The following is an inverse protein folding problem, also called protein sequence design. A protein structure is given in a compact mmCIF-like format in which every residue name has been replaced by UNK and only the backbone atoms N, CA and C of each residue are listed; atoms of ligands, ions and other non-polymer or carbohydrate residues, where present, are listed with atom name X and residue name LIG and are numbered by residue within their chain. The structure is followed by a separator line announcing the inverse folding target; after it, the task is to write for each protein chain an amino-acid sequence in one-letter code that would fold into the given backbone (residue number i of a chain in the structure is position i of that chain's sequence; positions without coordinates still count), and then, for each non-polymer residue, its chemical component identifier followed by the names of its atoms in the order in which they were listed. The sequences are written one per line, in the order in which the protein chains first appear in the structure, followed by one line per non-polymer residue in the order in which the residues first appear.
data_IF_212487757885
#
_entry.id   IF_212487757885
#
_cell.length_a   1.000
_cell.length_b   1.000
_cell.length_c   1.000
_cell.angle_alpha   90.00
_cell.angle_beta   90.00
_cell.angle_gamma   90.00
#
_symmetry.space_group_name_H-M   'P 1'
#
loop_
_entity.id
_entity.type
_entity.pdbx_description
1 polymer ?
#
# COMPACT_ATOMS: atom_id res chain seq x y z
N UNK A 1 -12.34 51.84 -33.84
CA UNK A 1 -11.72 51.05 -34.26
C UNK A 1 -10.30 50.70 -33.55
N UNK A 2 -10.42 50.20 -32.45
CA UNK A 2 -8.85 49.52 -31.65
C UNK A 2 -9.61 48.59 -31.54
N UNK A 3 -8.87 47.82 -31.82
CA UNK A 3 -8.84 45.97 -31.68
C UNK A 3 -7.53 45.62 -30.76
N UNK A 4 -7.31 45.47 -29.10
CA UNK A 4 -6.23 45.18 -28.98
C UNK A 4 -6.87 43.60 -28.07
N UNK A 5 -6.38 42.76 -28.16
CA UNK A 5 -6.35 41.01 -28.57
C UNK A 5 -5.67 40.82 -27.23
N UNK A 6 -6.48 40.19 -26.53
CA UNK A 6 -6.03 39.30 -25.21
C UNK A 6 -5.32 38.37 -25.63
N UNK A 7 -4.28 38.09 -25.26
CA UNK A 7 -3.26 36.98 -25.75
C UNK A 7 -3.52 35.79 -24.73
N UNK A 8 -4.74 35.17 -24.44
CA UNK A 8 -4.60 34.33 -23.17
C UNK A 8 -3.42 33.19 -23.68
N UNK A 9 -3.24 32.32 -22.78
CA UNK A 9 -2.25 30.60 -23.24
C UNK A 9 -1.02 31.09 -22.96
N UNK A 10 -0.46 30.71 -21.81
CA UNK A 10 0.93 30.23 -21.41
C UNK A 10 0.93 29.54 -19.80
N UNK A 11 0.03 28.90 -19.34
CA UNK A 11 0.53 27.28 -18.65
C UNK A 11 1.21 26.59 -19.18
N UNK A 12 2.10 26.85 -19.73
CA UNK A 12 3.10 25.78 -19.91
C UNK A 12 3.88 25.98 -18.47
N UNK A 13 3.31 24.56 -17.53
CA UNK A 13 3.82 24.04 -16.84
C UNK A 13 4.59 22.84 -17.08
N UNK A 14 6.16 23.35 -17.11
CA UNK A 14 7.13 22.34 -17.46
C UNK A 14 7.19 21.57 -16.04
N UNK A 15 6.62 20.73 -15.82
CA UNK A 15 6.90 19.32 -15.18
C UNK A 15 7.84 18.89 -15.91
N UNK A 16 9.29 18.67 -16.11
CA UNK A 16 9.97 17.95 -14.93
C UNK A 16 10.13 16.47 -15.83
N UNK A 17 11.43 16.39 -16.19
CA UNK A 17 11.71 15.29 -16.95
C UNK A 17 11.60 13.74 -15.76
N UNK A 18 10.53 13.39 -16.04
CA UNK A 18 9.56 12.45 -15.26
C UNK A 18 9.99 10.79 -14.98
N UNK A 19 10.44 10.93 -13.62
CA UNK A 19 10.63 9.89 -13.22
C UNK A 19 9.75 9.35 -12.83
N UNK A 20 8.85 8.33 -13.38
CA UNK A 20 7.72 7.58 -14.12
C UNK A 20 7.19 7.39 -12.11
N UNK A 21 6.31 7.62 -11.44
CA UNK A 21 6.13 7.31 -10.02
C UNK A 21 4.75 6.84 -10.13
N UNK A 22 4.40 6.36 -9.05
CA UNK A 22 2.96 5.64 -9.14
C UNK A 22 2.06 7.16 -8.24
N UNK A 23 1.05 7.09 -9.05
CA UNK A 23 0.15 8.35 -8.91
C UNK A 23 -1.48 7.41 -8.42
N UNK A 24 -2.44 8.80 -7.86
CA UNK A 24 -3.72 8.02 -7.60
C UNK A 24 -4.23 7.47 -8.63
N UNK A 25 -4.38 8.43 -9.86
CA UNK A 25 -4.99 8.48 -11.34
C UNK A 25 -4.65 6.86 -11.88
N UNK A 26 -3.16 6.59 -12.03
CA UNK A 26 -2.46 5.42 -12.56
C UNK A 26 -3.29 4.19 -11.89
N UNK A 27 -3.63 4.11 -10.33
CA UNK A 27 -4.36 3.05 -9.72
C UNK A 27 -5.43 2.77 -10.27
N UNK A 28 -6.12 3.81 -10.37
CA UNK A 28 -7.73 3.42 -10.40
C UNK A 28 -7.73 2.82 -11.60
N UNK A 29 -9.05 1.60 -11.18
CA UNK A 29 -9.21 0.35 -12.38
C UNK A 29 -9.18 -1.01 -11.77
N UNK A 30 -9.30 -2.10 -12.66
CA UNK A 30 -9.33 -3.54 -11.78
C UNK A 30 -7.57 -3.83 -12.02
N UNK A 31 -7.33 -5.04 -11.06
CA UNK A 31 -5.81 -5.46 -11.41
C UNK A 31 -6.09 -6.74 -10.92
N UNK A 32 -5.09 -7.45 -11.55
CA UNK A 32 -5.26 -9.16 -11.23
C UNK A 32 -3.32 -9.08 -10.71
N UNK A 33 -3.76 -9.24 -9.12
CA UNK A 33 -2.77 -9.21 -8.33
C UNK A 33 -2.02 -10.50 -7.82
N UNK A 34 -0.99 -10.75 -8.19
CA UNK A 34 0.18 -11.97 -7.59
C UNK A 34 0.69 -11.60 -6.18
N UNK A 35 0.14 -12.40 -4.83
CA UNK A 35 0.94 -11.72 -3.68
C UNK A 35 1.42 -13.04 -2.88
N UNK A 36 2.56 -12.91 -2.88
CA UNK A 36 3.26 -13.77 -1.86
C UNK A 36 3.02 -13.37 -0.65
N UNK A 37 3.16 -14.11 0.39
CA UNK A 37 2.89 -13.66 2.01
C UNK A 37 3.77 -14.67 2.73
N UNK A 38 5.15 -14.09 3.57
CA UNK A 38 5.43 -14.81 4.32
C UNK A 38 5.10 -14.12 5.89
N UNK A 39 5.22 -15.28 6.68
CA UNK A 39 5.51 -15.34 8.00
C UNK A 39 6.19 -15.93 9.38
N UNK A 40 6.72 -15.17 10.32
CA UNK A 40 7.97 -15.15 11.07
C UNK A 40 7.35 -15.98 12.55
N UNK A 41 7.82 -17.28 12.75
CA UNK A 41 7.49 -17.59 14.14
C UNK A 41 8.28 -17.10 14.94
N UNK A 42 7.31 -16.67 15.88
CA UNK A 42 8.03 -16.22 17.47
C UNK A 42 8.21 -17.43 18.09
N UNK A 43 9.70 -17.68 18.93
CA UNK A 43 10.32 -18.40 20.05
C UNK A 43 11.37 -18.25 21.05
N UNK A 44 11.31 -18.73 21.92
CA UNK A 44 12.14 -18.19 22.78
C UNK A 44 12.46 -16.53 23.13
N UNK A 45 11.35 -16.33 22.74
CA UNK A 45 11.32 -14.19 23.23
C UNK A 45 12.03 -13.35 21.65
N UNK A 46 12.35 -13.60 20.68
CA UNK A 46 12.47 -13.35 19.32
C UNK A 46 11.96 -13.98 18.28
N UNK A 47 11.48 -12.96 17.20
CA UNK A 47 10.91 -13.49 15.68
C UNK A 47 12.34 -14.53 14.87
N UNK A 48 11.68 -15.94 14.41
CA UNK A 48 12.36 -16.18 13.63
C UNK A 48 12.51 -16.06 12.06
N UNK A 49 13.26 -16.70 11.01
CA UNK A 49 13.52 -16.21 9.94
C UNK A 49 11.52 -16.50 8.90
N UNK A 50 11.65 -15.96 7.91
CA UNK A 50 10.60 -16.31 7.41
C UNK A 50 10.32 -17.54 7.03
N UNK A 51 9.25 -18.59 6.91
CA UNK A 51 8.96 -19.40 6.57
C UNK A 51 8.75 -19.56 4.90
N UNK A 52 8.52 -20.08 3.90
CA UNK A 52 7.72 -20.36 2.68
C UNK A 52 7.33 -19.00 2.38
N UNK A 53 7.12 -18.83 0.99
CA UNK A 53 5.89 -17.89 0.84
C UNK A 53 4.74 -18.89 0.45
N UNK A 54 3.71 -18.83 0.92
CA UNK A 54 2.12 -18.62 0.45
C UNK A 54 1.62 -17.80 -1.06
N UNK A 55 2.14 -18.51 -1.90
CA UNK A 55 0.94 -17.52 -3.42
C UNK A 55 0.02 -17.53 -3.48
N UNK A 56 -0.75 -16.34 -3.56
CA UNK A 56 -2.07 -15.89 -4.29
C UNK A 56 -2.33 -15.05 -5.46
N UNK A 57 -3.90 -15.48 -6.15
CA UNK A 57 -3.88 -14.58 -6.85
C UNK A 57 -5.50 -13.71 -6.32
N UNK A 58 -5.29 -12.38 -6.40
CA UNK A 58 -6.47 -11.61 -5.51
C UNK A 58 -7.19 -11.00 -7.06
N UNK A 59 -7.62 -10.34 -6.83
CA UNK A 59 -8.11 -9.34 -8.25
C UNK A 59 -8.71 -7.97 -7.08
N UNK A 60 -8.13 -7.28 -7.27
CA UNK A 60 -8.40 -6.15 -6.71
C UNK A 60 -9.11 -4.53 -7.35
N UNK A 61 -9.56 -3.55 -7.18
CA UNK A 61 -10.21 -2.45 -7.52
C UNK A 61 -9.93 -1.50 -6.60
N UNK A 62 -9.21 -0.04 -7.66
CA UNK A 62 -9.02 0.94 -6.69
C UNK A 62 -10.03 2.37 -7.22
N UNK A 63 -10.74 3.04 -6.73
CA UNK A 63 -11.90 4.10 -6.87
C UNK A 63 -11.20 5.03 -6.28
N UNK A 64 -11.72 6.26 -6.99
CA UNK A 64 -11.67 7.65 -6.65
C UNK A 64 -13.01 8.23 -5.99
N UNK A 65 -13.15 8.70 -4.36
CA UNK A 65 -13.90 9.05 -4.14
C UNK A 65 -13.54 10.60 -3.43
N UNK A 66 -14.02 11.41 -3.50
CA UNK A 66 -13.93 12.76 -2.82
C UNK A 66 -12.17 13.04 -2.88
N UNK A 67 -11.48 12.96 -3.78
CA UNK A 67 -9.83 12.80 -4.21
C UNK A 67 -9.11 11.96 -3.10
N UNK A 68 -10.05 11.39 -1.83
CA UNK A 68 -9.19 9.91 -1.56
C UNK A 68 -9.29 8.61 -2.54
N UNK A 69 -8.09 7.80 -2.85
CA UNK A 69 -8.32 6.32 -3.45
C UNK A 69 -8.23 5.55 -2.52
N UNK A 70 -9.50 4.67 -2.57
CA UNK A 70 -9.31 3.59 -2.29
C UNK A 70 -9.54 2.34 -2.57
N UNK A 71 -9.67 1.41 -1.91
CA UNK A 71 -8.89 -0.04 -2.24
C UNK A 71 -9.70 -0.50 -2.05
N UNK A 72 -10.37 -1.61 -2.51
CA UNK A 72 -10.89 -3.22 -2.51
C UNK A 72 -10.91 -4.65 -2.93
N UNK A 73 -11.05 -5.76 -2.36
CA UNK A 73 -11.69 -6.50 -4.02
C UNK A 73 -12.61 -6.47 -4.54
N UNK A 74 -12.88 -6.94 -5.73
CA UNK A 74 -13.56 -6.46 -6.63
C UNK A 74 -15.14 -6.93 -6.48
N UNK A 75 -15.02 -7.83 -5.37
CA UNK A 75 -16.57 -8.61 -4.93
C UNK A 75 -16.95 -8.25 -3.45
N UNK A 76 -16.36 -7.07 -3.02
CA UNK A 76 -16.16 -6.97 -1.64
C UNK A 76 -17.14 -6.05 -1.62
N UNK A 77 -17.91 -5.77 -0.39
CA UNK A 77 -19.24 -5.07 -0.16
C UNK A 77 -18.32 -3.27 0.11
N UNK A 78 -18.74 -2.01 -0.37
CA UNK A 78 -18.25 -0.74 -0.16
C UNK A 78 -17.68 -0.67 1.43
N UNK A 79 -17.98 -1.14 2.17
CA UNK A 79 -17.42 -1.10 4.03
C UNK A 79 -16.29 -1.95 4.28
N UNK A 80 -15.88 -2.34 2.95
CA UNK A 80 -14.72 -3.22 3.29
C UNK A 80 -13.28 -2.55 2.63
N UNK A 81 -13.89 -1.34 2.13
CA UNK A 81 -12.67 -0.14 0.75
C UNK A 81 -11.81 0.69 2.41
N UNK A 82 -10.66 0.49 1.98
CA UNK A 82 -9.70 1.29 2.73
C UNK A 82 -9.04 2.17 2.02
N UNK A 83 -8.41 3.25 2.48
CA UNK A 83 -7.21 4.53 2.01
C UNK A 83 -6.18 3.11 1.82
N UNK A 84 -5.53 3.46 1.36
CA UNK A 84 -3.83 3.32 0.86
C UNK A 84 -2.43 4.08 1.05
N UNK A 85 -1.74 4.03 2.04
CA UNK A 85 -0.45 4.69 1.85
C UNK A 85 0.19 5.33 0.32
N UNK A 86 0.38 6.07 -0.46
CA UNK A 86 0.63 5.84 -1.73
C UNK A 86 2.05 7.00 -1.10
N UNK A 87 3.37 7.02 -2.09
CA UNK A 87 3.53 5.83 -2.49
C UNK A 87 4.23 4.91 -1.48
N UNK A 88 4.73 5.00 -0.44
CA UNK A 88 5.94 4.79 0.64
C UNK A 88 5.22 5.28 2.04
N UNK A 89 5.39 4.06 3.08
CA UNK A 89 5.10 4.41 4.20
C UNK A 89 5.98 3.33 5.30
N UNK A 90 6.64 4.22 5.88
CA UNK A 90 7.65 4.02 7.04
C UNK A 90 6.96 4.59 8.01
N UNK A 91 6.73 3.70 9.52
CA UNK A 91 6.61 3.90 10.47
C UNK A 91 6.64 2.62 12.00
N UNK A 92 7.55 3.69 13.14
CA UNK A 92 7.72 2.77 13.78
C UNK A 92 6.88 3.38 15.24
N UNK A 93 6.18 2.57 16.00
CA UNK A 93 5.38 2.91 17.20
C UNK A 93 6.03 2.22 18.68
N UNK A 94 6.40 2.32 19.65
CA UNK A 94 6.87 2.05 20.15
C UNK A 94 6.36 2.62 22.11
N UNK A 95 5.76 2.00 22.52
CA UNK A 95 5.31 1.85 23.79
C UNK A 95 5.61 1.01 25.16
N UNK A 96 5.05 1.29 26.53
CA UNK A 96 4.97 0.22 27.36
C UNK A 96 5.08 -1.16 27.30
N UNK A 97 3.34 -1.22 25.89
CA UNK A 97 2.51 -2.18 26.35
C UNK A 97 2.74 -2.22 24.89
N UNK A 98 3.54 -2.14 23.80
CA UNK A 98 3.56 -2.78 22.43
C UNK A 98 4.47 -1.84 21.82
N UNK A 99 4.88 -2.64 20.68
CA UNK A 99 5.64 -2.24 19.76
C UNK A 99 5.10 -2.53 18.24
N UNK A 100 5.41 -1.39 17.49
CA UNK A 100 4.34 -1.61 16.32
C UNK A 100 5.48 -1.04 14.92
N UNK A 101 6.03 -2.02 13.81
CA UNK A 101 6.73 -1.50 12.93
C UNK A 101 6.27 -1.70 11.50
N UNK A 102 6.04 -0.98 10.58
CA UNK A 102 5.68 -1.15 9.26
C UNK A 102 6.15 -0.58 8.12
N UNK A 103 6.76 -1.16 7.43
CA UNK A 103 7.74 -0.68 6.24
C UNK A 103 7.06 -1.13 5.00
N UNK A 104 6.53 -0.20 4.28
CA UNK A 104 5.65 -0.17 2.74
C UNK A 104 6.05 0.09 1.98
N UNK A 105 6.48 -0.08 0.51
CA UNK A 105 6.56 0.47 -1.01
C UNK A 105 6.10 0.14 -1.80
N UNK A 106 5.58 0.83 -2.36
CA UNK A 106 4.96 0.87 -4.16
C UNK A 106 6.01 1.17 -5.18
N UNK A 107 5.85 0.15 -6.08
CA UNK A 107 7.40 0.43 -7.29
C UNK A 107 6.41 0.78 -8.83
N UNK A 108 6.62 1.96 -9.40
CA UNK A 108 6.17 2.12 -10.57
C UNK A 108 7.10 1.05 -11.45
N UNK A 109 6.15 0.10 -12.38
CA UNK A 109 7.03 -1.17 -14.07
C UNK A 109 6.31 -0.23 -14.55
N UNK A 110 5.13 -0.41 -14.99
CA UNK A 110 4.62 0.48 -16.04
C UNK A 110 3.21 1.40 -16.17
N UNK A 111 2.60 1.99 -17.05
CA UNK A 111 1.22 2.48 -16.50
C UNK A 111 -0.09 1.46 -16.64
N UNK A 112 0.44 -0.08 -16.89
CA UNK A 112 -0.73 -1.24 -16.23
C UNK A 112 0.17 -2.34 -15.47
N UNK A 113 1.57 -1.72 -14.95
CA UNK A 113 1.97 -2.89 -14.15
C UNK A 113 2.26 -1.93 -12.72
N UNK A 114 2.87 -2.33 -11.83
CA UNK A 114 3.38 -1.95 -10.31
C UNK A 114 3.67 -3.09 -9.38
N UNK A 115 4.56 -2.98 -8.34
CA UNK A 115 4.61 -3.90 -7.73
C UNK A 115 4.43 -3.16 -5.51
N UNK A 116 4.19 -4.11 -5.06
CA UNK A 116 3.97 -3.71 -3.86
C UNK A 116 5.35 -4.66 -2.83
N UNK A 117 5.75 -3.79 -1.85
CA UNK A 117 6.47 -5.09 -0.80
C UNK A 117 6.46 -4.39 0.50
N UNK A 118 6.13 -5.56 1.27
CA UNK A 118 6.09 -4.82 2.71
C UNK A 118 6.08 -5.42 4.05
N UNK A 119 6.93 -4.93 4.83
CA UNK A 119 6.99 -5.67 6.19
C UNK A 119 6.64 -4.93 7.40
N UNK A 120 5.99 -5.77 7.90
CA UNK A 120 5.16 -5.43 9.29
C UNK A 120 5.40 -6.02 10.67
N UNK A 121 5.83 -5.91 11.66
CA UNK A 121 5.62 -6.23 13.12
C UNK A 121 5.25 -5.61 14.28
N UNK A 122 4.39 -6.56 15.22
CA UNK A 122 4.02 -6.31 15.72
C UNK A 122 4.08 -7.38 17.23
N UNK A 123 4.24 -6.67 17.95
CA UNK A 123 4.90 -7.03 19.58
C UNK A 123 3.91 -6.32 20.54
N UNK A 124 3.34 -7.18 21.47
CA UNK A 124 2.62 -6.78 22.86
C UNK A 124 3.51 -7.89 23.99
N UNK A 125 3.38 -6.59 24.97
CA UNK A 125 4.16 -7.34 26.40
C UNK A 125 3.11 -7.43 26.88
N UNK A 126 3.23 -8.04 27.84
CA UNK A 126 2.35 -8.30 29.37
C UNK A 126 2.12 -7.10 29.77
N UNK A 127 0.91 -6.81 30.28
CA UNK A 127 0.80 -5.80 31.47
C UNK A 127 0.60 -6.16 32.71
N UNK A 128 1.32 -5.14 33.50
CA UNK A 128 0.84 -6.06 35.37
C UNK A 128 -0.58 -5.58 35.14
N UNK A 129 -1.41 -4.87 34.94
CA UNK A 129 -2.49 -4.53 35.28
C UNK A 129 -3.59 -5.00 34.85
N UNK A 130 -3.52 -5.27 33.43
CA UNK A 130 -4.94 -5.96 32.84
C UNK A 130 -4.48 -7.66 31.86
N UNK A 131 -5.09 -8.51 31.60
CA UNK A 131 -4.83 -10.00 31.10
C UNK A 131 -5.14 -9.41 30.00
N UNK A 132 -4.19 -9.10 28.93
CA UNK A 132 -3.92 -8.71 27.98
C UNK A 132 -3.31 -9.82 26.82
N UNK A 133 -4.02 -10.62 25.70
CA UNK A 133 -4.07 -11.60 25.13
C UNK A 133 -2.33 -10.96 24.22
N UNK A 134 -1.41 -12.10 24.68
CA UNK A 134 0.22 -11.66 24.16
C UNK A 134 -0.11 -11.78 22.75
N UNK A 135 0.40 -11.22 21.68
CA UNK A 135 0.36 -11.64 19.90
C UNK A 135 1.29 -10.60 19.83
N UNK A 136 2.23 -11.83 19.08
CA UNK A 136 3.19 -11.37 18.59
C UNK A 136 3.24 -11.79 17.22
N UNK A 137 3.50 -10.80 16.33
CA UNK A 137 3.22 -11.41 14.63
C UNK A 137 4.58 -10.30 13.88
N UNK A 138 5.31 -11.11 12.93
CA UNK A 138 5.85 -10.32 11.73
C UNK A 138 5.70 -11.01 10.34
N UNK A 139 5.34 -10.33 9.94
CA UNK A 139 4.95 -10.73 8.03
C UNK A 139 5.48 -9.98 7.32
N UNK A 140 6.22 -10.69 6.30
CA UNK A 140 6.33 -9.85 4.81
C UNK A 140 5.49 -10.24 3.81
N UNK A 141 5.12 -8.99 2.63
CA UNK A 141 4.52 -9.63 2.02
C UNK A 141 5.22 -9.24 0.33
N UNK A 142 5.02 -9.27 -0.72
CA UNK A 142 5.47 -8.86 -2.28
C UNK A 142 4.12 -8.78 -3.08
N UNK A 143 3.83 -8.19 -3.38
CA UNK A 143 2.17 -8.16 -4.32
C UNK A 143 2.90 -7.39 -6.04
N UNK A 144 2.72 -8.31 -6.97
CA UNK A 144 2.79 -7.41 -8.47
C UNK A 144 1.44 -7.66 -9.05
N UNK A 145 1.08 -6.64 -9.28
CA UNK A 145 -0.44 -6.40 -9.73
C UNK A 145 -0.23 -5.71 -11.45
N UNK A 146 -0.76 -6.23 -12.56
CA UNK A 146 -1.46 -5.78 -13.80
C UNK A 146 -2.63 -5.68 -14.12
N UNK A 147 -3.18 -4.66 -15.03
CA UNK A 147 -3.90 -4.10 -14.83
C UNK A 147 -5.07 -4.61 -15.76
N UNK A 148 -5.99 -4.96 -15.27
CA UNK A 148 -7.19 -5.45 -16.52
C UNK A 148 -7.59 -4.61 -17.64
N UNK A 149 -7.47 -4.88 -18.94
CA UNK A 149 -7.61 -3.86 -20.09
C UNK A 149 -9.15 -4.34 -20.37
N UNK A 150 -9.73 -3.78 -20.20
CA UNK A 150 -10.93 -3.76 -20.75
C UNK A 150 -11.34 -3.35 -21.70
#
# INVERSE_FOLDING_TARGET
MKRIVVVGLACLVVTGCGEKEITKKMLVGDWKCTVSRQEAKWENGAFQDFDDPIIKKELITFKMYEEILLMGKSNDSESHWHTIPIPSMKSLSMTKDFKSYVNYKMEYISDNEFKEEGISEFITYPSTTEKRVIIHRKNKYEKTCIKIKN
#
